data_IF_258705151578
#
_entry.id   IF_258705151578
#
_cell.length_a   1.000
_cell.length_b   1.000
_cell.length_c   1.000
_cell.angle_alpha   90.00
_cell.angle_beta   90.00
_cell.angle_gamma   90.00
#
_symmetry.space_group_name_H-M   'P 1'
#
loop_
_entity.id
_entity.type
_entity.pdbx_description
1 polymer ?
#
# COMPACT_ATOMS: atom_id res chain seq x y z
N UNK A 1 -6.77 19.95 -22.23
CA UNK A 1 -5.38 19.98 -22.07
C UNK A 1 -4.78 18.48 -21.97
N UNK A 2 -4.14 18.41 -23.01
CA UNK A 2 -3.37 16.90 -23.18
C UNK A 2 -1.99 17.31 -23.17
N UNK A 3 -1.31 16.47 -21.88
CA UNK A 3 0.22 16.27 -21.81
C UNK A 3 0.90 14.92 -22.58
N UNK A 4 1.32 16.08 -23.35
CA UNK A 4 2.21 14.78 -24.66
C UNK A 4 3.59 14.88 -24.95
N UNK A 5 4.30 15.50 -23.99
CA UNK A 5 6.00 15.95 -23.90
C UNK A 5 6.44 14.97 -22.58
N UNK A 6 7.66 14.71 -22.83
CA UNK A 6 8.56 13.94 -22.02
C UNK A 6 9.34 14.63 -20.98
N UNK A 7 9.32 16.46 -20.45
CA UNK A 7 9.26 17.02 -19.47
C UNK A 7 8.67 17.46 -18.88
N UNK A 8 6.90 17.25 -18.77
CA UNK A 8 6.36 17.78 -17.75
C UNK A 8 6.59 17.38 -16.19
N UNK A 9 7.28 17.66 -16.05
CA UNK A 9 7.18 17.56 -14.56
C UNK A 9 6.44 19.03 -13.98
N UNK A 10 5.22 18.83 -13.79
CA UNK A 10 4.03 19.89 -13.45
C UNK A 10 4.16 19.73 -11.48
N UNK A 11 5.40 20.60 -10.94
CA UNK A 11 5.91 20.99 -9.14
C UNK A 11 4.55 21.14 -8.96
N UNK A 12 4.07 20.66 -8.05
CA UNK A 12 3.10 21.24 -7.08
C UNK A 12 1.81 20.36 -7.44
N UNK A 13 0.63 20.85 -7.16
CA UNK A 13 -0.90 20.08 -6.94
C UNK A 13 -1.55 20.06 -8.53
N UNK A 14 -1.73 19.46 -9.15
CA UNK A 14 -2.95 19.50 -10.19
C UNK A 14 -4.31 19.27 -9.54
N UNK A 15 -4.86 20.62 -10.01
CA UNK A 15 -6.54 20.71 -10.02
C UNK A 15 -6.94 20.73 -11.56
N UNK A 16 -8.30 20.38 -11.39
CA UNK A 16 -8.75 19.82 -12.78
C UNK A 16 -10.11 20.40 -12.17
N UNK A 17 -10.62 21.72 -12.78
CA UNK A 17 -12.06 21.93 -12.02
C UNK A 17 -12.73 22.11 -13.16
N UNK A 18 -12.54 22.10 -14.06
CA UNK A 18 -13.46 21.43 -15.82
C UNK A 18 -13.27 21.24 -16.48
N UNK A 19 -13.55 20.79 -17.47
CA UNK A 19 -12.92 19.96 -18.68
C UNK A 19 -11.94 18.72 -18.36
N UNK A 20 -11.49 18.14 -19.33
CA UNK A 20 -10.89 16.92 -19.38
C UNK A 20 -9.25 17.34 -19.05
N UNK A 21 -8.81 16.71 -18.71
CA UNK A 21 -7.02 15.97 -18.31
C UNK A 21 -7.10 14.94 -19.00
N UNK A 22 -5.85 14.48 -20.13
CA UNK A 22 -5.17 13.20 -20.49
C UNK A 22 -4.39 12.94 -20.53
N UNK A 23 -4.17 11.87 -19.61
CA UNK A 23 -2.89 11.49 -19.50
C UNK A 23 -2.42 10.22 -20.98
N UNK A 24 -2.10 10.45 -22.11
CA UNK A 24 -1.62 9.64 -23.00
C UNK A 24 0.08 9.98 -23.99
N UNK A 25 0.15 9.15 -24.64
CA UNK A 25 0.76 8.76 -25.46
C UNK A 25 0.80 9.79 -26.86
N UNK A 26 1.41 11.31 -27.09
CA UNK A 26 1.72 11.83 -28.20
C UNK A 26 3.11 11.23 -28.47
N UNK A 27 3.61 10.32 -29.48
CA UNK A 27 4.76 10.04 -29.87
C UNK A 27 6.19 9.76 -28.67
N UNK A 28 6.30 8.97 -27.88
CA UNK A 28 7.09 9.17 -26.93
C UNK A 28 7.63 7.67 -27.10
N UNK A 29 9.28 8.02 -27.25
CA UNK A 29 9.69 6.51 -27.32
C UNK A 29 10.76 6.66 -26.04
N UNK A 30 9.63 7.18 -24.80
CA UNK A 30 10.58 7.63 -23.64
C UNK A 30 10.29 6.62 -22.94
N UNK A 31 11.05 6.01 -21.89
CA UNK A 31 9.96 4.97 -20.36
C UNK A 31 9.46 5.64 -19.59
N UNK A 32 8.86 6.73 -19.85
CA UNK A 32 8.77 7.86 -18.26
C UNK A 32 7.86 8.80 -18.85
N UNK A 33 6.73 8.17 -19.32
CA UNK A 33 5.75 9.91 -19.72
C UNK A 33 4.90 9.81 -18.43
N UNK A 34 5.36 10.21 -17.03
CA UNK A 34 4.75 10.47 -15.84
C UNK A 34 4.14 11.80 -16.02
N UNK A 35 2.94 11.97 -15.30
CA UNK A 35 2.96 13.24 -14.44
C UNK A 35 4.11 13.32 -13.73
N UNK A 36 5.03 13.44 -13.55
CA UNK A 36 6.12 13.28 -12.58
C UNK A 36 6.33 14.28 -11.77
N UNK A 37 5.52 14.43 -11.11
CA UNK A 37 5.18 14.87 -9.53
C UNK A 37 6.52 14.09 -8.97
N UNK A 38 7.01 14.29 -9.12
CA UNK A 38 8.32 13.99 -7.78
C UNK A 38 7.95 13.64 -6.49
N UNK A 39 7.25 12.73 -6.65
CA UNK A 39 7.26 12.36 -4.98
C UNK A 39 5.85 13.28 -3.92
N UNK A 40 5.68 14.26 -5.37
CA UNK A 40 4.54 15.09 -4.04
C UNK A 40 3.31 16.12 -4.37
N UNK A 41 2.82 16.15 -5.76
CA UNK A 41 1.64 16.36 -6.20
C UNK A 41 0.46 15.54 -6.03
N UNK A 42 -0.36 16.10 -5.22
CA UNK A 42 -2.09 15.88 -4.97
C UNK A 42 -2.19 16.21 -6.47
N UNK A 43 -3.38 15.09 -6.93
CA UNK A 43 -4.31 15.65 -7.81
C UNK A 43 -5.83 16.06 -7.68
N UNK A 44 -6.21 17.12 -7.45
CA UNK A 44 -7.62 17.52 -7.17
C UNK A 44 -8.83 17.57 -8.25
N UNK A 45 -9.74 16.59 -8.57
CA UNK A 45 -10.32 16.67 -9.88
C UNK A 45 -11.69 16.99 -9.21
N UNK A 46 -12.14 18.29 -9.87
CA UNK A 46 -13.35 19.16 -9.06
C UNK A 46 -14.37 18.78 -9.59
N UNK A 47 -15.83 18.67 -9.35
CA UNK A 47 -17.20 17.91 -9.73
C UNK A 47 -17.27 17.82 -11.12
N UNK A 48 -16.83 19.24 -12.01
CA UNK A 48 -16.80 18.96 -13.49
C UNK A 48 -15.49 19.01 -14.14
N UNK A 49 -14.58 17.91 -13.08
CA UNK A 49 -13.49 17.77 -13.95
C UNK A 49 -13.21 16.41 -13.99
N UNK A 50 -12.67 16.05 -15.31
CA UNK A 50 -12.35 14.68 -15.78
C UNK A 50 -10.76 14.39 -15.84
N UNK A 51 -10.27 13.55 -15.32
CA UNK A 51 -8.80 12.71 -15.76
C UNK A 51 -9.38 11.71 -16.70
N UNK A 52 -8.53 11.28 -17.56
CA UNK A 52 -8.05 9.95 -18.40
C UNK A 52 -6.43 9.21 -18.62
N UNK A 53 -6.53 7.85 -17.37
CA UNK A 53 -5.79 7.32 -17.85
C UNK A 53 -5.93 6.66 -18.73
N UNK A 54 -4.97 7.03 -19.67
CA UNK A 54 -5.45 6.04 -20.74
C UNK A 54 -3.46 5.40 -21.52
N UNK A 55 -2.82 6.03 -21.53
CA UNK A 55 -1.60 5.24 -22.25
C UNK A 55 -0.24 6.12 -21.10
N UNK A 56 -0.64 6.03 -19.56
CA UNK A 56 0.69 6.28 -19.03
C UNK A 56 2.08 5.11 -19.46
N UNK A 57 3.07 5.47 -19.27
CA UNK A 57 4.35 4.93 -19.98
C UNK A 57 4.67 3.87 -18.11
N UNK A 58 4.66 2.99 -18.43
CA UNK A 58 4.79 1.94 -17.17
C UNK A 58 3.83 1.26 -17.19
N UNK A 59 2.65 1.44 -17.56
CA UNK A 59 1.07 0.98 -17.43
C UNK A 59 0.47 1.56 -16.51
N UNK A 60 1.32 2.66 -15.28
CA UNK A 60 0.30 3.20 -14.28
C UNK A 60 0.90 4.66 -14.57
N UNK A 61 -0.42 5.56 -14.09
CA UNK A 61 -0.17 6.50 -13.45
C UNK A 61 0.35 6.91 -12.31
N UNK A 62 1.11 7.40 -11.72
CA UNK A 62 1.54 7.37 -10.44
C UNK A 62 1.19 8.96 -9.96
N UNK A 63 0.34 9.09 -9.09
CA UNK A 63 -0.10 10.52 -8.21
C UNK A 63 0.74 10.12 -6.55
N UNK A 64 0.42 11.48 -5.61
CA UNK A 64 0.70 11.42 -4.31
C UNK A 64 -0.34 11.25 -3.82
N UNK A 65 -1.44 11.00 -4.30
CA UNK A 65 -3.01 10.83 -3.55
C UNK A 65 -4.44 11.66 -4.86
N UNK A 66 -5.12 11.73 -4.29
CA UNK A 66 -6.52 12.23 -5.37
C UNK A 66 -7.45 12.59 -4.14
N UNK A 67 -7.92 13.49 -4.53
CA UNK A 67 -8.90 14.74 -3.98
C UNK A 67 -9.91 14.98 -5.12
N UNK A 68 -11.21 15.45 -4.30
CA UNK A 68 -12.30 16.19 -5.32
C UNK A 68 -13.35 14.70 -5.67
N UNK A 69 -14.07 15.65 -6.26
CA UNK A 69 -15.83 14.56 -6.58
C UNK A 69 -15.94 14.69 -8.02
N UNK A 70 -15.07 14.93 -9.36
CA UNK A 70 -15.04 14.92 -10.33
C UNK A 70 -15.01 13.30 -11.08
N UNK A 71 -14.87 12.42 -11.74
CA UNK A 71 -14.28 11.64 -12.69
C UNK A 71 -13.22 11.21 -13.20
N UNK A 72 -12.86 10.04 -12.91
CA UNK A 72 -11.75 9.24 -13.68
C UNK A 72 -12.37 7.98 -13.96
N UNK A 73 -11.43 7.83 -15.51
CA UNK A 73 -11.22 6.67 -16.30
C UNK A 73 -10.25 6.38 -16.63
N UNK A 74 -9.70 5.04 -16.13
CA UNK A 74 -8.74 3.98 -16.05
C UNK A 74 -9.18 3.08 -17.24
N UNK A 75 -7.98 3.21 -18.33
CA UNK A 75 -8.30 2.36 -19.09
C UNK A 75 -7.57 0.96 -19.23
N UNK A 76 -7.77 0.09 -20.02
CA UNK A 76 -7.56 -1.44 -19.67
C UNK A 76 -6.08 -1.34 -19.81
N UNK A 77 -5.56 -2.42 -19.41
CA UNK A 77 -4.47 -2.77 -18.81
C UNK A 77 -3.32 -1.64 -18.53
N UNK A 78 -3.97 -0.27 -17.55
CA UNK A 78 -3.95 0.19 -16.99
C UNK A 78 -3.78 1.03 -15.86
N UNK A 79 -3.31 1.19 -14.63
CA UNK A 79 -3.56 1.54 -13.14
C UNK A 79 -3.43 3.19 -12.95
N UNK A 80 -4.24 3.37 -11.90
CA UNK A 80 -4.23 5.08 -11.33
C UNK A 80 -3.56 4.09 -9.94
N UNK A 81 -1.87 4.52 -9.85
CA UNK A 81 -0.89 4.22 -8.54
C UNK A 81 -1.29 5.99 -7.55
N UNK A 82 -1.11 5.44 -6.51
CA UNK A 82 -1.38 6.48 -4.79
C UNK A 82 0.36 6.31 -4.65
N UNK A 83 1.03 7.23 -4.34
CA UNK A 83 2.29 7.20 -3.73
C UNK A 83 1.75 7.50 -2.25
N UNK A 84 2.27 8.96 -1.90
CA UNK A 84 2.41 9.40 -0.65
C UNK A 84 1.38 10.41 -0.57
N UNK A 85 0.62 11.04 0.60
CA UNK A 85 0.35 12.45 0.84
C UNK A 85 0.52 11.87 2.40
N UNK A 86 0.64 13.59 3.26
CA UNK A 86 0.83 13.17 4.54
C UNK A 86 -0.38 13.09 5.52
N UNK A 87 -1.00 14.03 4.75
CA UNK A 87 -2.67 13.55 5.45
C UNK A 87 -3.29 12.50 4.16
N UNK A 88 -4.50 12.08 4.57
CA UNK A 88 -5.75 11.31 3.57
C UNK A 88 -6.19 11.88 3.02
N UNK A 89 -5.76 11.32 1.72
CA UNK A 89 -6.90 11.87 0.45
C UNK A 89 -8.16 11.37 0.15
N UNK A 90 -9.04 12.51 0.14
CA UNK A 90 -10.63 11.95 -0.33
C UNK A 90 -10.72 12.03 -1.23
N UNK A 91 -11.33 10.99 -2.10
CA UNK A 91 -12.08 11.29 -3.77
C UNK A 91 -13.16 10.74 -3.48
N UNK A 92 -14.20 11.84 -3.58
CA UNK A 92 -16.44 11.75 -3.54
C UNK A 92 -16.29 11.10 -4.96
N UNK A 93 -15.44 11.41 -5.61
CA UNK A 93 -15.81 11.05 -7.10
C UNK A 93 -15.87 9.89 -7.36
N UNK A 94 -16.24 9.32 -8.70
CA UNK A 94 -15.76 7.80 -9.27
C UNK A 94 -14.63 7.84 -10.33
N UNK A 95 -14.08 6.72 -9.95
CA UNK A 95 -12.83 6.00 -10.46
C UNK A 95 -13.98 5.15 -11.34
N UNK A 96 -13.41 4.99 -13.03
CA UNK A 96 -14.46 3.96 -14.01
C UNK A 96 -13.67 3.32 -14.74
N UNK A 97 -13.96 2.38 -15.54
CA UNK A 97 -13.03 1.94 -16.72
C UNK A 97 -12.54 0.43 -16.41
N UNK A 98 -11.85 -0.09 -17.77
CA UNK A 98 -11.39 -1.44 -17.60
C UNK A 98 -10.07 -1.57 -16.63
N UNK A 99 -9.75 -0.51 -16.60
CA UNK A 99 -7.91 -0.75 -15.65
C UNK A 99 -8.36 -0.84 -14.21
N UNK A 100 -7.27 -0.43 -13.18
CA UNK A 100 -7.58 -0.93 -11.82
C UNK A 100 -6.41 -0.16 -10.92
N UNK A 101 -6.24 0.16 -9.96
CA UNK A 101 -5.48 0.96 -9.12
C UNK A 101 -4.80 0.51 -8.01
N UNK A 102 -3.70 0.82 -7.72
CA UNK A 102 -2.36 0.51 -6.86
C UNK A 102 -2.24 1.74 -5.72
N UNK A 103 -2.37 1.40 -4.37
CA UNK A 103 -1.68 2.09 -3.15
C UNK A 103 -0.53 1.39 -3.03
N UNK A 104 0.89 2.59 -3.13
CA UNK A 104 2.02 1.52 -2.55
C UNK A 104 2.94 2.94 -1.55
N UNK A 105 2.45 4.14 -1.62
CA UNK A 105 2.92 4.59 -0.43
C UNK A 105 2.72 4.13 1.00
N UNK A 106 2.65 5.01 2.35
CA UNK A 106 3.03 4.53 3.88
C UNK A 106 1.47 5.48 4.69
N UNK A 107 1.10 6.21 3.06
CA UNK A 107 -0.10 7.57 3.94
C UNK A 107 -1.19 6.56 3.08
N UNK A 108 -2.43 7.54 3.19
CA UNK A 108 -4.09 7.09 3.33
C UNK A 108 -4.69 7.39 2.12
N UNK A 109 -5.27 7.09 1.31
CA UNK A 109 -6.18 6.95 -0.13
C UNK A 109 -7.78 6.60 0.47
N UNK A 110 -8.84 7.26 0.13
CA UNK A 110 -9.78 7.15 0.53
C UNK A 110 -10.46 7.03 -0.77
N UNK A 111 -11.64 6.21 -0.79
CA UNK A 111 -12.08 6.14 -2.10
C UNK A 111 -13.76 6.28 -1.15
N UNK A 112 -14.26 7.37 -1.74
CA UNK A 112 -15.81 7.60 -0.80
C UNK A 112 -17.06 7.71 -2.07
N UNK A 113 -16.52 7.83 -3.35
CA UNK A 113 -17.55 7.40 -4.40
C UNK A 113 -17.71 6.44 -4.84
N UNK A 114 -18.80 6.02 -5.68
CA UNK A 114 -19.52 4.63 -6.42
C UNK A 114 -18.63 4.59 -7.34
N UNK A 115 -17.01 3.53 -7.12
CA UNK A 115 -16.05 3.86 -8.11
C UNK A 115 -16.96 2.18 -9.03
N UNK A 116 -16.34 1.94 -9.96
CA UNK A 116 -16.84 1.63 -11.03
C UNK A 116 -15.26 0.58 -11.86
N UNK A 117 -14.38 0.71 -11.94
CA UNK A 117 -13.64 0.40 -12.27
C UNK A 117 -13.56 -1.21 -12.29
N UNK A 118 -12.89 -2.18 -13.29
CA UNK A 118 -13.38 -3.22 -13.30
C UNK A 118 -11.79 -4.30 -12.90
N UNK A 119 -10.92 -3.53 -13.47
CA UNK A 119 -9.54 -3.74 -12.63
C UNK A 119 -9.27 -3.85 -11.37
N UNK A 120 -8.24 -4.93 -11.11
CA UNK A 120 -7.68 -4.94 -10.12
C UNK A 120 -7.43 -3.94 -8.87
N UNK A 121 -7.54 -3.96 -7.90
CA UNK A 121 -7.32 -3.47 -7.14
C UNK A 121 -5.78 -3.85 -6.24
N UNK A 122 -4.66 -3.28 -5.67
CA UNK A 122 -3.28 -3.72 -5.34
C UNK A 122 -3.02 -2.74 -3.62
N UNK A 123 -3.00 -3.12 -2.85
CA UNK A 123 -2.33 -2.37 -1.84
C UNK A 123 -0.87 -2.63 -1.42
N UNK A 124 -0.24 -2.17 -2.22
CA UNK A 124 0.77 -2.48 -1.65
C UNK A 124 1.59 -1.66 -0.54
N UNK A 125 1.68 -1.24 -0.13
CA UNK A 125 1.73 -0.33 1.12
C UNK A 125 0.67 0.91 1.67
N UNK A 126 0.88 1.03 2.91
CA UNK A 126 -0.53 1.80 3.53
C UNK A 126 -1.34 1.50 3.54
N UNK A 127 -2.26 2.37 3.92
CA UNK A 127 -3.71 2.19 3.65
C UNK A 127 -4.77 2.63 2.64
N UNK A 128 -5.44 1.32 1.87
CA UNK A 128 -6.54 2.02 1.23
C UNK A 128 -7.58 1.62 2.11
N UNK A 129 -8.60 3.01 2.27
CA UNK A 129 -10.09 3.15 2.75
C UNK A 129 -11.06 3.02 1.69
N UNK A 130 -11.80 2.44 1.58
CA UNK A 130 -12.98 2.25 0.72
C UNK A 130 -14.49 2.93 1.75
N UNK A 131 -14.83 3.51 1.44
CA UNK A 131 -16.30 3.35 2.01
C UNK A 131 -17.47 2.66 1.30
N UNK A 132 -19.15 2.74 1.74
CA UNK A 132 -19.79 1.97 1.55
C UNK A 132 -20.01 2.16 -0.11
N UNK A 133 -19.71 3.34 -0.24
CA UNK A 133 -20.49 3.15 -2.08
C UNK A 133 -18.90 2.60 -2.47
N UNK A 134 -18.10 2.77 -2.34
CA UNK A 134 -16.37 2.03 -3.00
C UNK A 134 -16.72 0.64 -2.66
N UNK A 135 -17.30 -0.17 -1.81
CA UNK A 135 -17.34 -1.64 -1.57
C UNK A 135 -17.31 -2.74 -3.12
N UNK A 136 -17.87 -2.09 -3.56
CA UNK A 136 -18.68 -3.05 -4.64
C UNK A 136 -17.09 -3.50 -5.60
N UNK A 137 -16.06 -2.64 -6.24
CA UNK A 137 -14.88 -2.92 -6.49
C UNK A 137 -14.06 -3.77 -6.11
N UNK A 138 -14.42 -4.10 -4.75
CA UNK A 138 -13.26 -5.18 -4.18
C UNK A 138 -14.55 -6.28 -3.80
N UNK A 139 -15.92 -6.14 -3.38
CA UNK A 139 -16.31 -7.33 -2.77
C UNK A 139 -17.16 -8.06 -3.64
N UNK A 140 -16.84 -7.47 -5.06
CA UNK A 140 -18.25 -7.99 -5.88
C UNK A 140 -17.19 -7.64 -7.67
N UNK A 141 -15.97 -6.94 -7.83
CA UNK A 141 -15.46 -6.23 -8.57
C UNK A 141 -14.17 -7.26 -9.19
N UNK A 142 -13.29 -6.42 -9.37
CA UNK A 142 -12.08 -6.77 -9.38
C UNK A 142 -11.16 -7.54 -8.43
N UNK A 143 -11.66 -7.08 -7.38
CA UNK A 143 -11.17 -7.80 -6.11
C UNK A 143 -10.02 -6.90 -5.72
N UNK A 144 -9.05 -7.76 -4.54
CA UNK A 144 -7.82 -6.86 -4.09
C UNK A 144 -6.93 -8.03 -3.73
N UNK A 145 -5.57 -7.36 -4.04
CA UNK A 145 -4.44 -7.97 -3.73
C UNK A 145 -3.59 -7.28 -2.67
N UNK A 146 -3.81 -7.59 -1.75
CA UNK A 146 -3.26 -7.06 -0.58
C UNK A 146 -1.81 -7.92 -0.02
N UNK A 147 -0.37 -6.89 -0.40
CA UNK A 147 1.15 -7.07 -0.43
C UNK A 147 1.43 -7.07 0.98
N UNK A 148 1.50 -5.79 1.35
CA UNK A 148 2.39 -5.10 2.59
C UNK A 148 1.08 -4.01 2.97
N UNK A 149 0.34 -3.31 2.51
CA UNK A 149 -0.73 -2.60 3.36
C UNK A 149 -1.77 -3.08 4.04
N UNK A 150 -2.92 -2.18 4.56
CA UNK A 150 -3.74 -2.17 5.10
C UNK A 150 -5.29 -1.91 3.86
N UNK A 151 -6.16 -2.51 4.12
CA UNK A 151 -7.47 -2.55 2.98
C UNK A 151 -8.56 -2.22 4.35
N UNK A 152 -8.91 -1.00 4.77
CA UNK A 152 -10.18 -0.61 5.17
C UNK A 152 -11.52 -0.66 4.78
N UNK A 153 -12.66 -1.19 5.38
CA UNK A 153 -13.55 -0.96 4.69
C UNK A 153 -14.43 0.03 5.51
N UNK A 154 -14.57 1.08 5.99
CA UNK A 154 -14.91 2.55 6.41
C UNK A 154 -16.70 2.26 6.29
N UNK A 155 -17.18 1.70 7.30
CA UNK A 155 -19.20 1.69 7.34
C UNK A 155 -19.19 3.01 9.22
N UNK A 156 -18.57 3.62 8.89
CA UNK A 156 -19.08 4.91 9.89
C UNK A 156 -20.63 4.87 9.85
N UNK A 157 -21.87 5.04 10.87
CA UNK A 157 -22.99 5.76 10.35
C UNK A 157 -23.75 4.14 9.46
N UNK A 158 -23.28 3.27 8.99
CA UNK A 158 -23.64 2.14 8.05
C UNK A 158 -23.67 1.01 8.76
N UNK A 159 -23.95 0.03 7.89
CA UNK A 159 -23.95 -1.67 8.24
C UNK A 159 -22.51 -2.05 8.47
N UNK A 160 -22.59 -3.30 9.05
CA UNK A 160 -21.10 -3.75 9.33
C UNK A 160 -20.99 -4.68 8.11
N UNK A 161 -19.71 -4.47 6.95
CA UNK A 161 -19.24 -5.71 5.89
C UNK A 161 -19.18 -7.06 6.42
N UNK A 162 -18.95 -7.33 7.79
CA UNK A 162 -18.19 -8.67 8.35
C UNK A 162 -19.42 -9.60 7.37
N UNK A 163 -20.36 -9.84 7.25
CA UNK A 163 -21.46 -10.72 6.73
C UNK A 163 -20.87 -11.09 5.30
N UNK A 164 -20.35 -10.49 4.40
CA UNK A 164 -19.78 -10.24 3.32
C UNK A 164 -18.38 -10.76 3.41
N UNK A 165 -17.27 -9.48 4.18
CA UNK A 165 -15.98 -10.06 3.95
C UNK A 165 -15.68 -11.50 4.81
N UNK A 166 -16.13 -11.96 5.52
CA UNK A 166 -15.74 -13.03 6.26
C UNK A 166 -15.49 -13.66 5.24
N UNK A 167 -17.06 -14.43 4.40
CA UNK A 167 -16.68 -15.69 3.81
C UNK A 167 -16.07 -15.75 2.40
N UNK A 168 -16.01 -14.27 2.36
CA UNK A 168 -14.91 -14.26 1.41
C UNK A 168 -13.47 -14.55 1.39
N UNK A 169 -13.08 -13.70 2.41
CA UNK A 169 -12.19 -14.02 3.22
C UNK A 169 -11.76 -15.70 3.11
N UNK A 170 -12.46 -16.06 4.33
CA UNK A 170 -12.35 -17.89 4.13
C UNK A 170 -12.38 -18.61 2.91
N UNK A 171 -12.92 -18.15 1.72
CA UNK A 171 -13.01 -18.81 0.34
C UNK A 171 -11.86 -18.19 -0.53
N UNK A 172 -11.03 -17.40 -0.14
CA UNK A 172 -10.16 -17.29 -0.72
C UNK A 172 -8.35 -17.60 -0.22
N UNK A 173 -8.73 -17.66 1.12
CA UNK A 173 -7.47 -18.62 2.10
C UNK A 173 -6.79 -19.55 1.07
N UNK A 174 -7.73 -20.99 0.90
CA UNK A 174 -7.26 -21.53 -0.42
C UNK A 174 -5.77 -22.22 0.08
N UNK A 175 -5.89 -22.89 1.65
CA UNK A 175 -4.72 -23.30 2.09
C UNK A 175 -3.66 -22.80 2.62
N UNK A 176 -3.66 -21.21 2.66
CA UNK A 176 -2.79 -20.25 3.06
C UNK A 176 -2.44 -19.86 1.18
N UNK A 177 -2.59 -19.60 0.03
CA UNK A 177 -1.96 -19.54 -1.18
C UNK A 177 -3.13 -18.04 -1.74
N UNK A 178 -3.55 -17.81 -0.83
CA UNK A 178 -4.08 -16.26 -1.26
C UNK A 178 -3.96 -16.14 -2.62
N UNK A 179 -4.44 -16.71 -3.75
CA UNK A 179 -4.08 -17.18 -4.88
C UNK A 179 -5.75 -16.58 -6.12
N UNK A 180 -6.46 -16.99 -5.00
CA UNK A 180 -8.04 -17.30 -5.92
C UNK A 180 -8.92 -16.48 -5.12
N UNK A 181 -10.47 -16.14 -5.48
CA UNK A 181 -11.46 -15.22 -4.51
C UNK A 181 -11.14 -14.30 -4.65
N UNK A 182 -11.98 -12.92 -3.95
CA UNK A 182 -11.64 -11.51 -3.84
C UNK A 182 -10.62 -11.04 -3.40
N UNK A 183 -9.84 -11.71 -2.08
CA UNK A 183 -8.83 -11.48 -1.44
C UNK A 183 -7.74 -12.26 -1.98
N UNK A 184 -6.70 -11.75 -2.46
CA UNK A 184 -5.43 -12.33 -2.77
C UNK A 184 -4.52 -11.36 -1.77
N UNK A 185 -3.23 -12.17 -1.91
CA UNK A 185 -1.64 -11.93 -1.34
C UNK A 185 -0.57 -12.36 -2.61
N UNK A 186 -0.51 -11.96 -3.19
CA UNK A 186 1.25 -12.18 -4.33
C UNK A 186 2.11 -12.03 -3.29
N UNK A 187 2.76 -11.45 -2.36
CA UNK A 187 3.54 -11.51 -1.26
C UNK A 187 3.22 -12.35 -0.10
N UNK A 188 2.57 -13.50 0.02
CA UNK A 188 2.17 -13.92 1.07
C UNK A 188 3.79 -15.17 1.23
N UNK A 189 3.88 -15.83 2.35
CA UNK A 189 5.17 -16.85 3.12
C UNK A 189 4.21 -17.45 3.27
N UNK A 190 5.15 -18.22 3.92
CA UNK A 190 4.49 -19.76 4.91
C UNK A 190 4.29 -19.33 5.86
N UNK A 191 4.89 -18.15 6.37
CA UNK A 191 4.36 -17.37 8.09
C UNK A 191 3.59 -16.14 7.92
N UNK A 192 3.36 -15.32 7.10
CA UNK A 192 2.60 -14.51 6.83
C UNK A 192 1.76 -14.67 5.33
N UNK A 193 0.15 -13.96 5.56
CA UNK A 193 -0.55 -13.70 4.97
C UNK A 193 -1.71 -12.55 5.00
N UNK A 194 -3.34 -13.10 4.82
CA UNK A 194 -4.09 -11.89 5.32
C UNK A 194 -4.79 -12.37 6.53
N UNK A 195 -4.42 -11.26 7.58
CA UNK A 195 -5.52 -11.28 8.67
C UNK A 195 -6.43 -10.40 8.61
N UNK A 196 -7.71 -10.53 9.88
CA UNK A 196 -8.39 -9.24 9.39
C UNK A 196 -9.12 -9.16 11.17
N UNK A 197 -9.83 -7.79 10.93
CA UNK A 197 -10.35 -7.39 12.26
C UNK A 197 -11.31 -6.40 12.38
N UNK A 198 -12.57 -6.74 12.66
CA UNK A 198 -13.42 -5.88 12.61
C UNK A 198 -14.16 -5.06 14.10
N UNK A 199 -13.88 -3.57 14.29
CA UNK A 199 -14.16 -2.73 15.66
C UNK A 199 -15.40 -2.66 16.02
N UNK A 200 -16.62 -3.67 15.22
CA UNK A 200 -17.74 -3.64 15.71
C UNK A 200 -19.12 -2.37 15.23
N UNK A 201 -18.36 -1.36 14.96
CA UNK A 201 -18.85 0.30 14.88
C UNK A 201 -19.02 0.84 13.96
N UNK A 202 -17.56 0.74 13.10
CA UNK A 202 -16.80 2.03 12.25
C UNK A 202 -16.20 1.13 11.03
N UNK A 203 -15.36 0.06 11.19
CA UNK A 203 -14.67 -0.37 10.36
C UNK A 203 -14.20 -2.10 10.83
N UNK A 204 -14.01 -2.39 9.28
CA UNK A 204 -12.94 -4.04 9.59
C UNK A 204 -11.79 -3.40 8.53
N UNK A 205 -10.57 -4.08 8.73
CA UNK A 205 -9.33 -3.87 8.19
C UNK A 205 -8.56 -5.22 7.98
N UNK A 206 -8.38 -5.64 6.58
CA UNK A 206 -8.03 -6.76 6.39
C UNK A 206 -6.64 -5.76 5.99
N UNK A 207 -5.13 -6.99 6.28
CA UNK A 207 -4.09 -6.32 6.46
C UNK A 207 -3.36 -7.81 5.63
N UNK A 208 -2.03 -7.80 5.48
CA UNK A 208 -0.95 -8.42 5.42
C UNK A 208 -0.29 -8.35 6.95
N UNK A 209 -0.59 -9.84 7.43
CA UNK A 209 0.18 -9.80 8.76
C UNK A 209 0.62 -11.29 9.01
N UNK A 210 1.57 -11.14 10.00
CA UNK A 210 1.89 -12.86 10.36
C UNK A 210 0.94 -13.60 10.72
N UNK A 211 0.71 -15.03 10.43
CA UNK A 211 -0.62 -16.05 10.91
C UNK A 211 0.18 -16.01 12.34
N UNK A 212 -1.07 -16.06 13.63
CA UNK A 212 -1.24 -15.65 14.91
C UNK A 212 -1.30 -14.52 14.94
N UNK A 213 -0.81 -13.67 14.75
CA UNK A 213 -1.39 -11.64 14.61
C UNK A 213 -3.16 -11.62 15.00
N UNK A 214 -3.72 -12.54 16.11
CA UNK A 214 -5.24 -12.07 15.58
C UNK A 214 -5.60 -10.77 16.29
N UNK A 215 -4.30 -9.90 16.68
CA UNK A 215 -4.71 -9.08 17.16
C UNK A 215 -4.74 -7.50 16.03
N UNK A 216 -4.12 -8.09 14.85
CA UNK A 216 -3.70 -7.19 14.08
C UNK A 216 -2.72 -6.06 14.24
N UNK A 217 -2.02 -6.12 15.50
CA UNK A 217 -0.95 -5.58 16.08
C UNK A 217 0.07 -5.31 15.21
N UNK A 218 0.35 -6.26 14.29
CA UNK A 218 1.51 -6.17 13.31
C UNK A 218 2.87 -7.47 14.58
N UNK A 219 2.65 -7.74 15.36
CA UNK A 219 3.48 -8.33 16.25
C UNK A 219 2.49 -9.87 16.85
N UNK A 220 3.52 -10.85 17.06
CA UNK A 220 2.51 -12.11 17.33
C UNK A 220 3.12 -12.42 18.80
N UNK A 221 2.45 -12.18 19.91
CA UNK A 221 2.70 -12.13 21.16
C UNK A 221 1.77 -12.16 22.08
N UNK A 222 1.86 -12.35 23.36
CA UNK A 222 1.38 -13.11 24.47
C UNK A 222 -0.97 -12.07 24.25
N UNK A 223 -0.48 -11.31 23.88
CA UNK A 223 -1.98 -10.59 23.31
C UNK A 223 -2.74 -11.37 22.45
N UNK A 224 -2.07 -12.03 21.56
CA UNK A 224 -2.85 -12.70 20.74
C UNK A 224 -2.63 -14.26 21.29
N UNK A 225 -2.00 -14.91 21.88
CA UNK A 225 -2.12 -16.53 22.61
C UNK A 225 -3.59 -15.87 23.62
N UNK A 226 -3.76 -15.21 24.14
CA UNK A 226 -4.90 -14.59 24.96
C UNK A 226 -6.30 -14.91 24.23
N UNK A 227 -6.48 -14.11 23.26
CA UNK A 227 -7.50 -14.28 22.32
C UNK A 227 -7.33 -16.00 21.91
N UNK A 228 -6.45 -16.40 21.42
CA UNK A 228 -6.63 -18.30 21.08
C UNK A 228 -6.92 -18.79 22.06
N UNK A 229 -6.67 -18.86 23.65
CA UNK A 229 -6.89 -19.44 24.65
C UNK A 229 -7.83 -19.18 25.02
N UNK A 230 -8.93 -18.08 25.21
CA UNK A 230 -9.84 -17.88 25.37
C UNK A 230 -10.99 -18.73 24.69
N UNK A 231 -10.89 -18.89 23.20
CA UNK A 231 -11.48 -19.44 22.42
C UNK A 231 -11.14 -21.19 21.82
N UNK A 232 -10.42 -21.82 22.62
CA UNK A 232 -9.73 -22.56 22.37
C UNK A 232 -10.60 -24.16 22.16
N UNK A 233 -10.66 -24.68 21.33
CA UNK A 233 -11.72 -25.78 20.87
C UNK A 233 -13.33 -25.44 20.55
N UNK A 234 -13.77 -24.23 20.48
CA UNK A 234 -14.64 -23.43 20.08
C UNK A 234 -15.23 -23.66 18.74
N UNK A 235 -15.92 -23.79 18.06
CA UNK A 235 -16.36 -23.40 16.77
C UNK A 235 -16.96 -22.36 16.39
N UNK A 236 -17.12 -21.82 14.98
CA UNK A 236 -17.61 -20.31 14.67
C UNK A 236 -16.99 -19.35 14.90
N UNK A 237 -15.71 -19.58 15.19
CA UNK A 237 -14.23 -18.39 15.54
C UNK A 237 -13.87 -17.92 14.03
N UNK A 238 -13.42 -16.96 14.06
CA UNK A 238 -12.65 -15.88 13.09
C UNK A 238 -11.26 -15.40 13.55
N UNK A 239 -10.19 -15.25 12.85
CA UNK A 239 -9.13 -14.43 12.99
C UNK A 239 -8.64 -13.68 14.30
N UNK A 240 -10.18 -13.24 14.30
CA UNK A 240 -9.75 -11.86 15.62
C UNK A 240 -10.09 -12.85 17.14
N UNK A 241 -10.59 -14.13 17.13
CA UNK A 241 -10.30 -14.90 17.85
C UNK A 241 -9.35 -16.19 18.30
N UNK A 242 -8.63 -16.22 16.96
CA UNK A 242 -7.76 -16.60 17.10
C UNK A 242 -7.32 -17.61 16.11
N UNK A 243 -8.53 -17.88 15.32
CA UNK A 243 -8.51 -18.66 13.92
C UNK A 243 -7.68 -18.34 12.50
N UNK A 244 -6.37 -19.01 12.69
CA UNK A 244 -5.36 -17.88 11.87
C UNK A 244 -5.57 -18.80 10.63
N UNK A 245 -6.19 -20.02 10.69
CA UNK A 245 -6.05 -20.87 9.39
C UNK A 245 -7.74 -20.38 8.91
N UNK A 246 -8.38 -20.33 9.18
CA UNK A 246 -9.83 -19.59 8.27
C UNK A 246 -11.05 -21.18 8.36
N UNK A 247 -9.85 -22.16 8.81
CA UNK A 247 -11.39 -23.40 9.30
C UNK A 247 -12.50 -23.55 9.99
N UNK A 248 -12.68 -22.20 10.85
CA UNK A 248 -13.91 -22.03 11.84
C UNK A 248 -13.60 -22.77 12.77
N UNK A 249 -12.56 -23.30 13.74
CA UNK A 249 -12.12 -23.42 14.71
C UNK A 249 -10.86 -22.68 15.23
N UNK A 250 -10.46 -22.53 16.49
CA UNK A 250 -8.93 -22.29 17.54
C UNK A 250 -9.03 -23.53 17.54
N UNK A 251 -7.93 -24.05 17.14
CA UNK A 251 -7.20 -25.50 17.79
C UNK A 251 -6.01 -25.48 17.64
N UNK A 252 -5.51 -26.85 17.94
CA UNK A 252 -3.74 -27.28 17.88
C UNK A 252 -2.95 -26.14 16.82
N UNK A 253 -3.61 -26.52 15.46
CA UNK A 253 -3.55 -25.93 13.80
C UNK A 253 -2.90 -24.41 14.17
N UNK A 254 -4.21 -23.82 14.91
CA UNK A 254 -3.32 -22.17 15.13
C UNK A 254 -3.05 -21.83 16.00
N UNK A 255 -2.70 -22.60 16.79
CA UNK A 255 -1.45 -22.49 18.40
C UNK A 255 -0.45 -22.74 17.47
N UNK A 256 0.22 -23.64 16.68
CA UNK A 256 0.95 -24.08 15.68
C UNK A 256 1.56 -22.96 14.88
N UNK A 257 0.70 -22.53 14.16
CA UNK A 257 0.62 -21.06 13.48
C UNK A 257 1.32 -19.76 14.23
N UNK A 258 0.64 -19.82 15.37
CA UNK A 258 1.29 -18.65 16.37
C UNK A 258 2.56 -18.98 16.85
N UNK A 259 2.76 -20.02 17.45
CA UNK A 259 4.33 -20.58 18.28
C UNK A 259 5.14 -20.62 17.20
N UNK A 260 4.97 -20.44 15.66
CA UNK A 260 6.22 -20.37 14.51
C UNK A 260 6.58 -19.26 14.47
N UNK A 261 5.44 -18.01 14.39
CA UNK A 261 5.49 -16.67 14.66
C UNK A 261 5.91 -15.58 15.82
N UNK A 262 5.79 -16.44 17.44
CA UNK A 262 6.01 -15.64 18.53
C UNK A 262 7.33 -15.63 18.71
N UNK A 263 6.88 -13.87 18.99
CA UNK A 263 7.52 -12.96 19.32
C UNK A 263 8.57 -11.86 17.83
N UNK A 264 7.85 -12.40 17.27
CA UNK A 264 8.22 -12.07 15.44
C UNK A 264 7.02 -10.75 15.27
N UNK A 265 7.79 -9.80 14.58
CA UNK A 265 6.96 -8.59 14.09
C UNK A 265 7.68 -8.24 12.46
N UNK A 266 6.32 -7.75 12.15
CA UNK A 266 6.52 -7.42 10.76
C UNK A 266 6.97 -6.03 11.11
N UNK A 267 8.53 -6.32 9.68
CA UNK A 267 8.45 -4.50 9.48
C UNK A 267 7.92 -3.93 8.90
N UNK A 268 7.86 -2.83 9.44
CA UNK A 268 6.99 -1.32 9.14
C UNK A 268 8.17 -0.86 7.91
N UNK A 269 7.58 -1.03 6.19
CA UNK A 269 8.44 -0.83 5.44
C UNK A 269 9.50 0.80 5.79
N UNK A 270 10.78 0.76 5.90
CA UNK A 270 11.17 1.63 6.28
C UNK A 270 11.40 2.03 5.22
N UNK A 271 11.30 4.30 5.16
CA UNK A 271 11.39 4.81 4.01
C UNK A 271 12.67 4.95 3.57
N UNK A 272 12.62 4.61 1.86
CA UNK A 272 14.07 4.40 1.18
C UNK A 272 14.85 5.17 2.01
N UNK A 273 16.59 4.72 1.68
CA UNK A 273 17.21 5.61 3.10
C UNK A 273 17.52 6.48 2.01
N UNK A 274 17.00 7.63 2.40
CA UNK A 274 17.98 9.09 2.00
C UNK A 274 19.35 8.81 3.24
N UNK A 275 20.28 8.65 1.98
CA UNK A 275 21.77 8.55 2.84
C UNK A 275 22.08 9.71 3.83
N UNK A 276 22.04 9.34 4.97
CA UNK A 276 22.48 9.98 6.07
C UNK A 276 24.27 9.86 5.69
N UNK A 277 24.57 11.65 5.48
CA UNK A 277 25.70 11.48 5.07
C UNK A 277 26.66 10.80 6.06
N UNK A 278 27.26 10.14 6.30
CA UNK A 278 28.32 9.53 7.53
C UNK A 278 29.34 10.59 7.82
N UNK A 279 28.83 10.55 9.31
CA UNK A 279 29.81 10.74 10.24
C UNK A 279 30.95 10.90 10.18
N UNK A 280 32.00 12.34 8.98
CA UNK A 280 33.30 11.57 8.68
C UNK A 280 34.19 11.25 9.85
N UNK A 281 34.54 10.14 9.97
CA UNK A 281 35.48 9.43 10.39
C UNK A 281 36.69 8.25 9.29
N UNK A 282 37.97 8.47 8.90
CA UNK A 282 38.68 7.89 9.08
C UNK A 282 39.02 7.46 6.99
N UNK A 283 39.79 8.00 6.95
CA UNK A 283 40.95 8.33 5.53
C UNK A 283 42.22 8.05 6.35
N UNK A 284 42.80 7.09 6.33
CA UNK A 284 43.88 6.57 6.33
C UNK A 284 45.40 6.85 5.88
N UNK A 285 46.27 6.96 7.08
CA UNK A 285 47.65 7.10 6.61
C UNK A 285 48.46 7.85 5.01
N UNK A 286 49.67 8.59 5.98
CA UNK A 286 51.11 8.53 5.47
C UNK A 286 51.56 8.95 4.21
N UNK A 287 52.18 9.76 3.32
CA UNK A 287 53.46 9.90 3.18
C UNK A 287 54.03 11.36 2.43
N UNK A 288 55.51 11.89 3.20
CA UNK A 288 55.97 12.80 2.80
C UNK A 288 57.24 13.64 3.87
N UNK A 289 58.07 12.65 4.43
CA UNK A 289 59.50 13.28 4.31
C UNK A 289 60.42 13.48 3.36
N UNK A 290 60.53 14.46 2.98
CA UNK A 290 61.96 14.76 2.43
C UNK A 290 61.83 16.59 1.93
N UNK A 291 62.76 17.55 2.42
CA UNK A 291 62.98 18.40 2.36
C UNK A 291 64.02 19.30 3.49
N UNK A 292 65.48 18.31 3.84
CA UNK A 292 66.33 19.21 3.42
C UNK A 292 66.47 20.78 4.07
N UNK A 293 67.17 20.62 5.19
CA UNK A 293 68.92 21.02 5.04
C UNK A 293 70.03 21.20 6.40
N UNK A 294 70.82 20.17 6.26
CA UNK A 294 71.41 20.22 7.16
C UNK A 294 72.85 21.50 6.70
N UNK A 295 72.75 22.30 8.46
CA UNK A 295 74.00 23.18 7.89
C UNK A 295 73.96 23.81 9.53
N UNK A 296 74.87 22.83 10.26
CA UNK A 296 75.17 22.93 11.67
C UNK A 296 76.30 22.09 12.00
N UNK A 297 78.05 22.06 12.23
CA UNK A 297 78.91 23.14 12.35
C UNK A 297 80.20 21.79 12.73
N UNK A 298 80.83 22.58 11.92
CA UNK A 298 82.56 22.25 11.68
C UNK A 298 83.42 22.95 11.22
N UNK A 299 84.28 23.89 11.96
CA UNK A 299 85.41 24.49 11.74
C UNK A 299 86.86 23.68 11.53
N UNK A 300 87.27 24.23 10.72
CA UNK A 300 89.31 23.56 10.71
C UNK A 300 90.14 24.21 9.90
N UNK A 301 91.11 25.37 10.01
CA UNK A 301 92.00 25.68 10.02
C UNK A 301 92.65 26.32 8.86
#
# INVERSE_FOLDING_TARGET
MVLANDANAIGGPVTVWQGTLRVGSGTSTSTDSRLNANGDAAVHVGPLGKLDVVNPVGGSLIIAGLTGSGSVAVSANKSLAFADLPAPATFEGVISGAGGIVKSGTGTQILAGANTYAGQTVVAGGRLTVKSAAWAVILSGGGVDIQQGTLRFDYTGGGSPVGTVQPLLTASYNGAAWNVGQFKSTTKTSSAGLGWVDNGTTALDVRYTLYGDATLDGTVNFNDLLRLSQNYNLPGKVWADGDSNYDGTVNFTDLLKLSQNYNQSMSSASPPADAVPEPGVLAVLAVGTMGLLARRNGRRR
#
